data_IF_322052696181
#
_entry.id   IF_322052696181
#
_cell.length_a   1.000
_cell.length_b   1.000
_cell.length_c   1.000
_cell.angle_alpha   90.00
_cell.angle_beta   90.00
_cell.angle_gamma   90.00
#
_symmetry.space_group_name_H-M   'P 1'
#
loop_
_entity.id
_entity.type
_entity.pdbx_description
1 polymer ?
#
# COMPACT_ATOMS: atom_id res chain seq x y z
N UNK A 1 47.91 38.28 40.30
CA UNK A 1 47.04 37.66 40.71
C UNK A 1 46.09 38.73 38.94
N UNK A 2 46.67 37.73 37.82
CA UNK A 2 45.63 37.94 36.57
C UNK A 2 46.37 37.12 35.26
N UNK A 3 46.06 36.33 35.30
CA UNK A 3 46.29 35.03 34.40
C UNK A 3 46.25 35.58 32.71
N UNK A 4 46.59 35.80 32.11
CA UNK A 4 45.91 35.92 30.43
C UNK A 4 47.26 35.14 29.19
N UNK A 5 46.89 34.01 29.43
CA UNK A 5 47.96 32.93 28.34
C UNK A 5 47.39 33.42 27.25
N UNK A 6 48.82 33.29 26.03
CA UNK A 6 48.44 33.59 24.68
C UNK A 6 48.11 33.24 23.82
N UNK A 7 47.12 33.46 22.73
CA UNK A 7 47.01 32.87 21.29
C UNK A 7 47.07 31.36 20.84
N UNK A 8 46.56 30.22 20.73
CA UNK A 8 46.72 29.17 20.01
C UNK A 8 46.32 29.56 19.04
N UNK A 9 47.09 28.67 17.46
CA UNK A 9 47.23 29.21 15.87
C UNK A 9 46.56 27.81 15.81
N UNK A 10 45.83 27.98 14.32
CA UNK A 10 45.21 27.38 13.40
C UNK A 10 45.76 26.14 13.08
N UNK A 11 44.39 25.10 13.08
CA UNK A 11 44.46 23.75 12.48
C UNK A 11 43.95 23.50 11.17
N UNK A 12 44.59 22.99 10.14
CA UNK A 12 43.67 22.95 8.97
C UNK A 12 42.85 21.82 8.42
N UNK A 13 41.62 21.68 8.49
CA UNK A 13 40.39 20.77 7.74
C UNK A 13 41.61 19.84 7.02
N UNK A 14 41.20 18.39 7.58
CA UNK A 14 41.16 17.39 6.67
C UNK A 14 39.59 16.84 6.88
N UNK A 15 39.02 17.31 5.30
CA UNK A 15 37.98 16.56 4.94
C UNK A 15 37.76 15.03 5.08
N UNK A 16 37.92 14.46 5.62
CA UNK A 16 37.74 12.58 5.95
C UNK A 16 36.49 12.60 5.10
N UNK A 17 36.50 12.62 3.49
CA UNK A 17 35.53 11.62 2.70
C UNK A 17 34.93 10.46 3.35
N UNK A 18 33.98 10.09 3.79
CA UNK A 18 33.08 8.69 4.26
C UNK A 18 33.36 8.16 2.88
N UNK A 19 33.84 6.27 3.07
CA UNK A 19 33.90 5.55 2.20
C UNK A 19 32.25 5.16 1.38
N UNK A 20 31.65 5.45 0.44
CA UNK A 20 31.25 4.69 -0.14
C UNK A 20 30.50 3.18 0.08
N UNK A 21 31.25 2.37 0.25
CA UNK A 21 30.79 1.24 0.16
C UNK A 21 30.21 0.82 1.74
N UNK A 22 30.52 1.67 3.01
CA UNK A 22 29.75 1.65 3.88
C UNK A 22 28.32 2.46 4.24
N UNK A 23 28.10 3.39 3.47
CA UNK A 23 26.79 3.97 3.36
C UNK A 23 26.17 2.48 2.59
N UNK A 24 26.44 1.70 1.58
CA UNK A 24 25.54 0.80 0.71
C UNK A 24 25.60 -0.47 1.43
N UNK A 25 26.12 -0.82 2.36
CA UNK A 25 25.85 -1.82 3.72
C UNK A 25 24.96 -1.24 4.85
N UNK A 26 24.49 -0.04 5.39
CA UNK A 26 24.04 0.63 6.30
C UNK A 26 22.48 0.56 5.41
N UNK A 27 22.53 0.49 4.13
CA UNK A 27 21.20 0.66 3.33
C UNK A 27 20.34 -0.76 3.30
N UNK A 28 20.94 -1.91 4.05
CA UNK A 28 20.02 -2.94 4.55
C UNK A 28 19.17 -2.34 5.42
N UNK A 29 18.19 -1.91 4.91
CA UNK A 29 16.74 -1.58 5.82
C UNK A 29 16.40 -2.44 6.90
N UNK A 30 16.89 -2.60 7.76
CA UNK A 30 16.54 -3.59 8.98
C UNK A 30 14.89 -3.54 8.87
N UNK A 31 14.05 -3.60 8.43
CA UNK A 31 12.72 -3.60 8.83
C UNK A 31 12.69 -4.35 10.26
N UNK A 32 12.66 -3.65 11.26
CA UNK A 32 12.31 -4.04 13.02
C UNK A 32 11.44 -4.77 12.93
N UNK A 33 11.38 -5.31 13.63
CA UNK A 33 9.88 -5.82 13.97
C UNK A 33 8.71 -5.32 13.53
N UNK A 34 7.82 -5.25 12.67
CA UNK A 34 6.96 -4.61 12.33
C UNK A 34 5.72 -4.55 13.46
N UNK A 35 5.27 -3.59 14.29
CA UNK A 35 3.99 -4.18 15.01
C UNK A 35 3.11 -4.65 14.77
N UNK A 36 2.81 -6.06 15.19
CA UNK A 36 1.64 -6.39 14.59
C UNK A 36 0.34 -5.27 14.60
N UNK A 37 -1.05 -5.21 13.55
CA UNK A 37 -1.55 -4.52 13.58
C UNK A 37 -2.23 -4.96 14.91
N UNK A 38 -2.82 -3.78 15.91
CA UNK A 38 -3.87 -4.78 16.54
C UNK A 38 -5.71 -4.50 16.40
N UNK A 39 -5.63 -5.90 15.75
CA UNK A 39 -6.94 -5.77 14.91
C UNK A 39 -7.79 -6.51 16.02
N UNK A 40 -8.66 -5.98 16.23
CA UNK A 40 -9.86 -6.30 16.84
C UNK A 40 -10.95 -7.04 16.03
N UNK A 41 -11.06 -8.58 16.25
CA UNK A 41 -11.70 -9.84 15.51
C UNK A 41 -13.23 -9.36 15.70
N UNK A 42 -13.12 -9.43 17.61
CA UNK A 42 -14.28 -9.46 17.29
C UNK A 42 -15.82 -8.04 16.81
N UNK A 43 -14.96 -7.39 16.92
CA UNK A 43 -15.69 -5.70 15.84
C UNK A 43 -15.47 -5.92 14.34
N UNK A 44 -14.40 -6.86 14.02
CA UNK A 44 -14.77 -7.43 12.28
C UNK A 44 -15.85 -8.38 12.10
N UNK A 45 -16.18 -9.07 13.04
CA UNK A 45 -16.91 -10.18 12.92
C UNK A 45 -18.68 -9.51 12.77
N UNK A 46 -18.92 -8.05 12.78
CA UNK A 46 -20.13 -7.15 13.05
C UNK A 46 -19.90 -6.26 11.81
N UNK A 47 -18.54 -5.91 11.18
CA UNK A 47 -18.49 -5.59 9.86
C UNK A 47 -18.79 -6.26 8.86
N UNK A 48 -19.04 -5.24 7.43
CA UNK A 48 -19.51 -5.68 5.72
C UNK A 48 -18.99 -4.81 5.22
N UNK A 49 -19.12 -5.94 4.27
CA UNK A 49 -18.27 -4.98 2.73
C UNK A 49 -19.21 -5.40 1.99
N UNK A 50 -19.28 -4.67 0.68
CA UNK A 50 -20.47 -5.24 -0.71
C UNK A 50 -19.32 -5.89 -1.96
N UNK A 51 -20.35 -6.84 -2.55
CA UNK A 51 -19.72 -7.28 -3.77
C UNK A 51 -20.29 -6.32 -4.87
N UNK A 52 -19.81 -6.24 -5.95
CA UNK A 52 -20.25 -6.27 -7.35
C UNK A 52 -21.48 -5.88 -7.58
N UNK A 53 -22.45 -6.74 -7.41
CA UNK A 53 -23.64 -7.04 -7.02
C UNK A 53 -24.54 -6.06 -6.04
N UNK A 54 -23.86 -5.68 -5.08
CA UNK A 54 -24.35 -4.71 -4.09
C UNK A 54 -24.76 -5.70 -2.92
N UNK A 55 -24.29 -7.14 -2.77
CA UNK A 55 -24.71 -8.19 -1.95
C UNK A 55 -23.97 -8.04 -0.72
N UNK A 56 -24.67 -7.64 0.53
CA UNK A 56 -23.67 -7.61 1.74
C UNK A 56 -22.89 -8.74 2.40
N UNK A 57 -22.15 -8.92 2.91
CA UNK A 57 -20.74 -9.66 3.01
C UNK A 57 -20.39 -9.53 4.73
N UNK A 58 -20.43 -10.19 5.41
CA UNK A 58 -19.74 -9.94 6.22
C UNK A 58 -18.14 -10.18 6.40
N UNK A 59 -17.36 -9.43 6.75
CA UNK A 59 -16.04 -9.18 6.67
C UNK A 59 -15.50 -10.49 6.98
N UNK A 60 -15.40 -10.98 8.10
CA UNK A 60 -15.14 -12.29 8.44
C UNK A 60 -15.12 -13.38 7.69
N UNK A 61 -16.21 -13.43 6.70
CA UNK A 61 -16.37 -14.47 5.53
C UNK A 61 -15.07 -14.64 4.41
N UNK A 62 -14.18 -13.02 4.19
CA UNK A 62 -13.60 -12.69 3.46
C UNK A 62 -12.19 -13.90 3.95
N UNK A 63 -12.05 -14.08 4.80
CA UNK A 63 -10.67 -14.74 5.07
C UNK A 63 -10.98 -15.68 6.26
N UNK A 64 -11.93 -16.69 6.53
CA UNK A 64 -12.02 -17.24 7.88
C UNK A 64 -11.94 -18.57 7.02
N UNK A 65 -12.69 -18.59 6.10
CA UNK A 65 -11.80 -20.50 5.55
C UNK A 65 -10.51 -20.60 4.61
N UNK A 66 -9.48 -19.07 4.25
CA UNK A 66 -8.57 -19.53 3.61
C UNK A 66 -7.59 -18.63 3.77
N UNK A 67 -6.32 -18.39 3.83
CA UNK A 67 -5.57 -17.22 3.44
C UNK A 67 -5.78 -16.67 2.32
N UNK A 68 -5.96 -15.19 3.05
CA UNK A 68 -6.22 -14.18 2.21
C UNK A 68 -5.56 -12.91 2.01
N UNK A 69 -4.90 -12.53 0.75
CA UNK A 69 -4.38 -11.39 1.01
C UNK A 69 -5.28 -10.15 0.48
N UNK A 70 -5.47 -9.15 1.42
CA UNK A 70 -6.63 -7.78 1.21
C UNK A 70 -5.81 -6.54 1.53
N UNK A 71 -5.93 -6.05 0.48
CA UNK A 71 -5.49 -4.60 -0.25
C UNK A 71 -6.42 -3.81 0.47
N UNK A 72 -6.40 -2.90 0.73
CA UNK A 72 -7.24 -1.99 1.57
C UNK A 72 -6.88 -0.28 0.36
N UNK A 73 -7.64 -0.08 -0.65
CA UNK A 73 -7.14 1.21 -1.40
C UNK A 73 -7.47 2.22 -0.85
N UNK A 74 -6.93 3.66 -0.88
CA UNK A 74 -7.07 4.97 -0.74
C UNK A 74 -8.07 5.62 -1.22
N UNK A 75 -8.61 5.43 -2.97
CA UNK A 75 -9.57 5.75 -3.67
C UNK A 75 -9.37 5.24 -4.57
N UNK A 76 -10.48 4.60 -5.10
CA UNK A 76 -10.99 3.81 -6.27
C UNK A 76 -10.37 4.70 -7.74
N UNK A 77 -10.43 5.91 -7.61
CA UNK A 77 -9.94 6.64 -8.84
C UNK A 77 -8.58 7.42 -8.59
N UNK A 78 -7.60 6.98 -7.78
CA UNK A 78 -6.47 7.65 -7.48
C UNK A 78 -5.68 6.84 -8.19
N UNK A 79 -4.69 7.69 -9.36
CA UNK A 79 -3.84 6.87 -9.94
C UNK A 79 -3.34 5.64 -9.80
N UNK A 80 -1.97 6.22 -8.24
CA UNK A 80 -1.23 5.36 -7.86
C UNK A 80 -1.85 3.73 -7.84
N UNK A 81 -3.05 3.90 -7.08
CA UNK A 81 -4.16 2.86 -6.87
C UNK A 81 -4.46 2.36 -8.04
N UNK A 82 -4.70 2.68 -9.33
CA UNK A 82 -5.28 2.00 -10.52
C UNK A 82 -3.48 1.43 -10.65
N UNK A 83 -2.59 1.82 -10.95
CA UNK A 83 -1.58 0.96 -11.05
C UNK A 83 -1.06 0.32 -10.72
N UNK A 84 -0.88 0.60 -9.17
CA UNK A 84 -0.97 -0.95 -8.17
C UNK A 84 -1.78 -1.97 -8.52
N UNK A 85 -3.29 -1.59 -8.62
CA UNK A 85 -4.22 -2.67 -9.20
C UNK A 85 -3.36 -3.51 -10.52
N UNK A 86 -3.76 -2.27 -11.34
CA UNK A 86 -2.72 -3.27 -12.71
C UNK A 86 -2.02 -4.36 -12.56
N UNK A 87 -0.91 -3.89 -11.35
CA UNK A 87 0.17 -4.90 -11.24
C UNK A 87 -0.63 -6.16 -10.71
N UNK A 88 -1.07 -6.01 -9.50
CA UNK A 88 -1.96 -7.03 -8.77
C UNK A 88 -2.49 -7.75 -10.02
N UNK A 89 -3.56 -7.26 -10.77
CA UNK A 89 -3.95 -8.14 -12.20
C UNK A 89 -3.05 -8.92 -12.80
N UNK A 90 -1.96 -9.26 -12.82
CA UNK A 90 -0.75 -9.54 -13.90
C UNK A 90 -0.96 -11.03 -13.09
N UNK A 91 -0.71 -10.65 -11.59
CA UNK A 91 -0.42 -12.49 -10.92
C UNK A 91 -1.01 -13.38 -11.50
N UNK A 92 -0.79 -14.61 -11.85
CA UNK A 92 -1.43 -15.83 -12.33
C UNK A 92 -2.10 -16.67 -10.79
N UNK A 93 -3.42 -17.00 -11.76
CA UNK A 93 -4.27 -17.48 -10.60
C UNK A 93 -3.72 -18.86 -9.82
N UNK A 94 -3.38 -19.02 -11.11
CA UNK A 94 -2.36 -20.54 -10.21
C UNK A 94 -1.21 -20.47 -9.44
N UNK A 95 -0.50 -19.75 -9.07
CA UNK A 95 0.32 -19.46 -8.18
C UNK A 95 -0.43 -19.06 -6.54
N UNK A 96 -2.14 -18.56 -6.92
CA UNK A 96 -2.69 -18.23 -5.65
C UNK A 96 -3.36 -19.57 -5.31
N UNK A 97 -3.76 -20.56 -6.24
CA UNK A 97 -4.08 -21.42 -5.89
C UNK A 97 -3.46 -22.68 -5.35
N UNK A 98 -1.55 -22.49 -6.33
CA UNK A 98 -0.92 -23.63 -5.27
C UNK A 98 -0.42 -23.12 -3.82
N UNK A 99 -0.46 -22.02 -3.30
CA UNK A 99 -0.24 -21.41 -2.34
C UNK A 99 -1.59 -21.43 -1.59
N UNK A 100 -2.69 -22.15 -1.49
CA UNK A 100 -4.51 -22.06 -1.16
C UNK A 100 -4.45 -20.58 -0.84
N UNK A 101 -4.53 -19.54 -1.11
CA UNK A 101 -3.87 -18.22 -1.15
C UNK A 101 -5.02 -17.28 -1.91
N UNK A 102 -6.45 -16.64 -0.92
CA UNK A 102 -6.61 -15.34 -2.14
C UNK A 102 -6.50 -13.84 -1.90
N UNK A 103 -6.46 -13.54 -2.97
CA UNK A 103 -6.35 -12.07 -2.98
C UNK A 103 -7.25 -11.56 -3.70
N UNK A 104 -8.06 -10.25 -2.63
CA UNK A 104 -8.63 -9.35 -2.34
C UNK A 104 -8.59 -8.26 -2.39
N UNK A 105 -9.26 -6.94 -3.26
CA UNK A 105 -9.05 -5.90 -3.40
C UNK A 105 -10.21 -5.32 -2.68
N UNK A 106 -10.47 -4.40 -1.46
CA UNK A 106 -11.66 -3.34 -0.82
C UNK A 106 -11.65 -2.11 -1.12
N UNK A 107 -11.99 -1.27 -1.66
CA UNK A 107 -12.47 0.21 -1.72
C UNK A 107 -13.59 0.93 -0.72
N UNK A 108 -12.74 2.27 -0.56
CA UNK A 108 -13.85 2.81 0.17
C UNK A 108 -14.85 3.72 -0.73
N UNK A 109 -15.59 3.27 -1.55
CA UNK A 109 -16.24 3.75 -2.32
C UNK A 109 -17.59 2.64 -2.32
N UNK A 110 -18.66 3.10 -3.52
CA UNK A 110 -19.88 2.45 -3.43
C UNK A 110 -19.86 1.55 -4.32
N UNK A 111 -20.42 0.39 -4.21
CA UNK A 111 -20.30 -0.82 -5.06
C UNK A 111 -20.54 -0.80 -6.79
N UNK A 112 -20.87 0.52 -7.35
CA UNK A 112 -21.14 0.47 -8.26
C UNK A 112 -19.79 1.25 -9.37
N UNK A 113 -18.78 1.03 -7.99
CA UNK A 113 -17.23 1.64 -8.92
C UNK A 113 -16.93 0.27 -9.16
N UNK A 114 -17.18 -0.27 -8.51
CA UNK A 114 -16.12 -2.15 -8.94
C UNK A 114 -16.30 -2.27 -10.31
N UNK A 115 -17.52 -2.51 -11.11
CA UNK A 115 -17.93 -2.69 -12.70
C UNK A 115 -16.94 -2.09 -13.38
N UNK A 116 -16.89 -0.38 -13.58
CA UNK A 116 -16.40 0.37 -14.31
C UNK A 116 -14.50 0.06 -13.93
N UNK A 117 -14.23 0.38 -12.70
CA UNK A 117 -12.69 0.16 -11.95
C UNK A 117 -11.94 -1.13 -12.46
N UNK A 118 -12.87 -2.93 -12.36
CA UNK A 118 -12.04 -3.70 -12.85
C UNK A 118 -12.16 -3.53 -14.33
N UNK A 119 -12.68 -3.24 -14.86
CA UNK A 119 -12.94 -2.79 -16.37
C UNK A 119 -11.56 -1.90 -17.02
N UNK A 120 -11.33 -1.42 -16.05
CA UNK A 120 -10.31 -0.20 -16.85
C UNK A 120 -8.75 -0.66 -16.02
N UNK A 121 -8.62 -1.18 -14.89
CA UNK A 121 -7.12 -2.52 -14.40
C UNK A 121 -6.91 -3.49 -14.90
N UNK A 122 -8.14 -3.87 -15.86
CA UNK A 122 -8.36 -5.48 -15.98
C UNK A 122 -8.40 -6.78 -14.63
N UNK A 123 -8.69 -6.29 -13.80
CA UNK A 123 -8.55 -7.04 -12.28
C UNK A 123 -9.57 -7.98 -12.10
N UNK A 124 -9.00 -8.79 -12.31
CA UNK A 124 -10.03 -10.20 -12.34
C UNK A 124 -10.57 -11.14 -10.83
N UNK A 125 -9.52 -10.92 -9.91
CA UNK A 125 -9.86 -11.50 -8.55
C UNK A 125 -10.89 -11.01 -7.98
N UNK A 126 -11.19 -11.15 -6.46
CA UNK A 126 -12.29 -10.64 -5.41
C UNK A 126 -12.21 -9.21 -5.50
N UNK A 127 -13.34 -8.56 -5.69
CA UNK A 127 -12.94 -6.76 -5.17
C UNK A 127 -14.56 -6.62 -4.12
N UNK A 128 -14.50 -5.83 -3.57
CA UNK A 128 -15.28 -5.35 -2.66
C UNK A 128 -15.21 -4.20 -2.84
N UNK A 129 -16.19 -3.42 -1.58
CA UNK A 129 -16.43 -2.37 -1.35
C UNK A 129 -17.09 -1.44 -0.04
N UNK A 130 -16.23 -0.87 1.01
CA UNK A 130 -16.86 -0.57 2.21
C UNK A 130 -16.50 1.20 2.10
N UNK A 131 -18.38 1.43 1.70
CA UNK A 131 -18.57 2.58 1.34
C UNK A 131 -18.76 3.73 3.16
N UNK A 132 -18.82 3.09 3.62
CA UNK A 132 -19.12 3.47 5.12
C UNK A 132 -17.93 4.16 5.48
N UNK A 133 -16.32 3.37 5.31
CA UNK A 133 -15.61 3.47 6.01
C UNK A 133 -15.44 2.73 7.21
N UNK A 134 -16.02 2.15 7.34
CA UNK A 134 -16.15 1.40 8.87
C UNK A 134 -15.27 0.29 9.01
N UNK A 135 -15.10 -0.12 8.27
CA UNK A 135 -13.88 -1.42 8.05
C UNK A 135 -12.45 -0.54 7.96
N UNK A 136 -12.40 0.51 7.59
CA UNK A 136 -11.13 1.11 7.37
C UNK A 136 -10.78 1.68 8.59
N UNK A 137 -11.61 2.03 9.57
CA UNK A 137 -11.23 2.81 11.17
C UNK A 137 -11.01 1.38 11.73
N UNK A 138 -11.95 -0.05 11.36
CA UNK A 138 -11.35 -0.91 12.23
C UNK A 138 -10.41 -1.42 12.36
N UNK A 139 -9.80 -1.39 10.80
CA UNK A 139 -8.43 -2.30 10.60
C UNK A 139 -7.04 -1.20 10.96
N UNK A 140 -7.36 0.44 11.65
CA UNK A 140 -6.79 1.33 11.93
C UNK A 140 -5.77 2.01 10.60
N UNK A 141 -6.79 2.21 9.51
CA UNK A 141 -6.23 2.92 8.46
C UNK A 141 -6.74 4.41 8.96
N UNK A 142 -6.22 4.78 9.24
CA UNK A 142 -6.65 6.86 10.00
C UNK A 142 -6.62 7.70 8.63
N UNK A 143 -7.30 9.00 9.01
CA UNK A 143 -7.60 10.18 8.50
C UNK A 143 -6.12 10.69 9.19
N UNK A 144 -5.00 10.62 8.06
CA UNK A 144 -3.58 11.20 8.21
C UNK A 144 -3.17 11.95 6.75
N UNK A 145 -2.72 12.82 7.06
CA UNK A 145 -2.35 13.66 5.77
C UNK A 145 -1.10 13.53 5.73
N UNK A 146 -0.32 12.64 5.26
CA UNK A 146 1.29 12.71 4.85
C UNK A 146 1.28 12.02 2.88
N UNK A 147 1.11 13.43 2.01
CA UNK A 147 1.51 12.99 0.89
C UNK A 147 3.64 12.70 1.32
N UNK A 148 3.61 11.26 1.06
CA UNK A 148 4.73 11.19 1.03
C UNK A 148 5.66 11.38 -0.38
N UNK A 149 6.89 11.42 -0.48
CA UNK A 149 7.28 11.69 -1.28
C UNK A 149 7.63 11.45 -2.54
N UNK A 150 6.66 11.56 -4.07
CA UNK A 150 6.90 10.67 -4.85
C UNK A 150 7.71 9.67 -5.48
N UNK A 151 9.38 10.12 -5.76
CA UNK A 151 10.35 10.00 -5.71
C UNK A 151 10.60 8.46 -5.31
N UNK A 152 10.07 7.59 -4.35
CA UNK A 152 10.11 6.83 -3.76
C UNK A 152 8.60 5.70 -4.58
N UNK A 153 8.03 6.32 -5.38
CA UNK A 153 6.80 5.28 -5.85
C UNK A 153 7.31 4.55 -7.08
N UNK A 154 7.63 3.53 -7.07
CA UNK A 154 8.15 2.12 -7.66
C UNK A 154 7.34 1.93 -9.31
N UNK A 155 6.11 2.15 -9.13
CA UNK A 155 4.99 2.29 -10.25
C UNK A 155 4.82 3.19 -11.25
N UNK A 156 5.56 4.69 -10.66
CA UNK A 156 4.83 5.88 -11.45
C UNK A 156 5.72 6.67 -12.37
N UNK A 157 4.95 6.86 -13.61
CA UNK A 157 6.23 7.58 -14.81
C UNK A 157 6.02 8.83 -14.61
N UNK A 158 7.78 9.61 -14.20
CA UNK A 158 7.81 10.67 -14.03
C UNK A 158 7.60 11.69 -14.83
N UNK A 159 7.16 11.39 -16.39
CA UNK A 159 6.54 12.53 -17.12
C UNK A 159 5.52 13.19 -17.64
N UNK A 160 4.70 12.54 -17.65
CA UNK A 160 3.05 12.66 -17.88
C UNK A 160 1.87 13.23 -16.83
N UNK A 161 2.52 13.04 -15.60
CA UNK A 161 2.27 13.53 -14.56
C UNK A 161 1.29 14.80 -14.10
N UNK A 162 2.06 15.72 -14.26
CA UNK A 162 1.73 17.08 -13.68
C UNK A 162 0.66 18.04 -14.55
N UNK A 163 0.08 17.03 -15.89
CA UNK A 163 -0.98 17.76 -16.33
C UNK A 163 -2.16 16.78 -16.11
N UNK A 164 -1.72 15.53 -16.16
CA UNK A 164 -2.61 14.28 -15.65
C UNK A 164 -3.61 14.83 -14.31
N UNK A 165 -2.46 14.73 -13.23
CA UNK A 165 -2.89 15.53 -11.86
C UNK A 165 -3.96 16.62 -11.52
N UNK A 166 -3.44 17.10 -12.37
CA UNK A 166 -4.45 18.96 -12.40
C UNK A 166 -5.66 18.31 -12.90
N UNK A 167 -5.49 17.59 -13.90
CA UNK A 167 -7.01 17.27 -14.69
C UNK A 167 -7.79 16.34 -13.65
N UNK A 168 -7.33 15.20 -13.11
CA UNK A 168 -7.97 14.51 -11.92
C UNK A 168 -8.24 15.68 -10.68
N UNK A 169 -7.50 15.96 -10.62
CA UNK A 169 -7.82 17.56 -9.06
C UNK A 169 -8.64 18.34 -9.46
N UNK A 170 -9.41 18.64 -10.82
CA UNK A 170 -10.39 19.35 -10.96
C UNK A 170 -11.62 18.23 -11.32
N UNK A 171 -11.58 17.14 -11.72
CA UNK A 171 -12.46 15.91 -11.88
C UNK A 171 -12.91 15.90 -10.49
N UNK A 172 -12.09 15.86 -9.62
CA UNK A 172 -12.16 15.40 -8.03
C UNK A 172 -12.61 16.52 -7.40
N UNK A 173 -13.36 17.54 -7.57
CA UNK A 173 -13.54 19.03 -7.77
C UNK A 173 -15.11 19.05 -8.43
N UNK A 174 -15.08 18.39 -9.52
CA UNK A 174 -16.89 18.46 -10.43
C UNK A 174 -17.53 17.49 -10.28
N UNK A 175 -16.91 16.37 -10.52
CA UNK A 175 -17.98 15.26 -9.23
C UNK A 175 -18.16 15.10 -7.51
N UNK A 176 -19.59 14.70 -7.51
CA UNK A 176 -19.93 14.61 -6.10
C UNK A 176 -19.42 13.41 -5.51
N UNK A 177 -17.87 13.65 -4.76
CA UNK A 177 -16.94 12.75 -4.30
C UNK A 177 -17.44 12.60 -3.32
N UNK A 178 -17.41 11.40 -2.94
CA UNK A 178 -18.03 10.54 -1.82
C UNK A 178 -16.51 10.00 -1.05
N UNK A 179 -15.68 11.00 -0.72
CA UNK A 179 -14.13 9.96 0.27
C UNK A 179 -13.21 11.03 0.51
N UNK A 180 -13.01 11.13 1.63
CA UNK A 180 -11.90 12.15 2.74
C UNK A 180 -10.49 11.65 1.99
N UNK A 181 -9.95 12.99 1.48
CA UNK A 181 -8.41 12.31 0.47
C UNK A 181 -7.52 12.20 1.89
N UNK A 182 -7.94 12.02 3.19
CA UNK A 182 -6.83 11.89 3.95
C UNK A 182 -7.11 10.03 4.07
N UNK A 183 -8.00 9.37 3.31
CA UNK A 183 -8.24 8.05 3.99
C UNK A 183 -6.45 7.21 3.72
N UNK A 184 -6.19 6.56 4.45
CA UNK A 184 -4.89 5.56 4.20
C UNK A 184 -5.25 4.24 3.97
N UNK A 185 -4.51 3.42 2.71
CA UNK A 185 -4.76 2.15 2.71
C UNK A 185 -4.21 1.78 3.52
N UNK A 186 -4.29 0.17 3.08
CA UNK A 186 -3.37 -0.87 4.02
C UNK A 186 -3.39 -2.32 3.52
N UNK A 187 -2.42 -3.22 3.65
CA UNK A 187 -2.25 -4.42 3.50
C UNK A 187 -2.38 -5.86 4.83
N UNK A 188 -2.69 -6.78 4.37
CA UNK A 188 -3.27 -7.45 5.47
C UNK A 188 -3.20 -8.64 4.91
N UNK A 189 -2.35 -9.67 5.39
CA UNK A 189 -2.63 -11.17 5.21
C UNK A 189 -3.67 -11.51 5.89
N UNK A 190 -4.72 -12.24 6.15
CA UNK A 190 -5.32 -13.08 7.23
C UNK A 190 -5.97 -14.76 6.72
N UNK A 191 -6.13 -14.72 8.13
CA UNK A 191 -6.74 -15.93 7.94
C UNK A 191 -5.90 -17.32 7.71
N UNK A 192 -6.48 -18.24 7.63
CA UNK A 192 -7.78 -19.21 7.78
C UNK A 192 -7.72 -18.61 9.55
N UNK A 193 -9.23 -18.57 9.88
CA UNK A 193 -9.34 -17.99 10.81
C UNK A 193 -8.79 -16.32 11.62
N UNK A 194 -9.11 -16.25 12.79
CA UNK A 194 -9.02 -15.12 13.19
C UNK A 194 -7.26 -14.65 13.78
N UNK A 195 -6.20 -14.78 12.33
CA UNK A 195 -4.70 -14.75 12.48
C UNK A 195 -4.81 -13.95 11.46
N UNK A 196 -3.91 -12.82 12.07
CA UNK A 196 -2.83 -12.57 11.31
C UNK A 196 -1.46 -12.36 10.95
N UNK A 197 -0.90 -12.36 9.71
CA UNK A 197 -0.13 -13.03 9.44
C UNK A 197 0.84 -11.87 8.75
N UNK A 198 0.52 -10.55 8.35
CA UNK A 198 0.85 -9.81 7.68
C UNK A 198 0.21 -8.57 8.40
N UNK A 199 0.31 -7.12 8.36
CA UNK A 199 -0.05 -5.82 8.25
C UNK A 199 0.91 -4.91 7.77
N UNK A 200 0.43 -3.69 6.95
CA UNK A 200 1.07 -2.26 6.84
C UNK A 200 0.03 -1.92 6.51
N UNK A 201 -0.02 -0.57 7.68
CA UNK A 201 -1.06 0.66 7.01
C UNK A 201 0.02 1.55 6.57
N UNK A 202 -0.61 2.37 5.19
CA UNK A 202 0.17 3.02 4.63
C UNK A 202 0.44 4.43 4.57
N UNK A 203 1.74 4.52 5.07
CA UNK A 203 1.68 5.93 5.56
C UNK A 203 1.48 7.30 4.58
N UNK A 204 1.30 6.82 3.29
CA UNK A 204 1.37 7.82 2.23
C UNK A 204 1.00 7.22 1.08
N UNK A 205 0.45 7.94 0.18
CA UNK A 205 -0.48 7.75 -1.35
C UNK A 205 0.90 6.81 -2.57
N UNK A 206 2.01 6.99 -1.39
CA UNK A 206 3.03 6.29 -2.57
C UNK A 206 3.50 4.73 -1.38
N UNK A 207 2.95 4.77 -0.20
CA UNK A 207 3.39 3.67 0.66
C UNK A 207 2.81 2.41 0.22
N UNK A 208 2.29 1.61 -0.62
CA UNK A 208 1.79 0.42 -0.75
C UNK A 208 3.19 -0.75 -0.60
N UNK A 209 2.59 -1.65 -0.21
CA UNK A 209 3.63 -2.70 0.02
C UNK A 209 4.12 -2.97 -1.41
N UNK A 210 5.27 -3.35 -1.51
CA UNK A 210 5.76 -3.84 -2.93
C UNK A 210 5.00 -5.32 -3.06
N UNK A 211 4.18 -5.87 -3.74
CA UNK A 211 3.94 -6.63 -4.13
C UNK A 211 4.25 -7.89 -4.04
N UNK A 212 5.60 -7.86 -4.38
CA UNK A 212 6.46 -9.51 -3.94
C UNK A 212 6.62 -9.41 -2.75
N UNK A 213 6.79 -8.56 -1.78
CA UNK A 213 6.56 -8.91 -0.71
C UNK A 213 5.82 -9.44 -0.14
N UNK A 214 4.77 -8.69 -0.20
CA UNK A 214 3.06 -9.34 -0.26
C UNK A 214 2.93 -10.77 -0.11
N UNK A 215 3.31 -11.28 -1.62
CA UNK A 215 3.58 -12.38 -2.17
C UNK A 215 4.38 -13.27 -1.72
N UNK A 216 5.62 -13.13 -0.95
CA UNK A 216 6.67 -14.33 -0.45
C UNK A 216 5.50 -14.00 1.21
N UNK A 217 5.04 -13.03 1.65
CA UNK A 217 4.74 -13.06 3.04
C UNK A 217 3.31 -13.78 3.27
N UNK A 218 2.98 -14.33 2.12
CA UNK A 218 1.23 -15.10 1.39
C UNK A 218 2.04 -16.79 1.61
N UNK A 219 3.26 -16.39 1.49
CA UNK A 219 3.83 -17.87 0.35
C UNK A 219 3.33 -18.34 -0.60
N UNK A 220 3.00 -17.20 -1.54
CA UNK A 220 2.88 -17.17 -3.05
C UNK A 220 4.19 -17.16 -3.67
N UNK A 221 4.52 -17.38 -4.90
CA UNK A 221 5.16 -17.20 -5.91
C UNK A 221 5.59 -15.74 -6.32
N UNK A 222 6.64 -15.27 -6.29
CA UNK A 222 7.07 -13.71 -7.08
C UNK A 222 6.65 -13.91 -8.51
N UNK A 223 6.08 -12.72 -9.08
CA UNK A 223 5.63 -12.19 -10.26
C UNK A 223 6.58 -11.23 -10.92
N UNK A 224 7.13 -11.16 -12.42
CA UNK A 224 7.90 -10.33 -12.93
C UNK A 224 6.83 -9.35 -13.28
N UNK A 225 6.92 -8.37 -12.74
CA UNK A 225 5.94 -7.15 -13.14
C UNK A 225 7.01 -6.07 -14.77
N UNK A 226 6.24 -6.00 -15.89
CA UNK A 226 6.66 -5.45 -16.83
C UNK A 226 7.15 -4.00 -16.72
N UNK A 227 6.89 -3.14 -15.52
CA UNK A 227 7.03 -2.00 -15.32
C UNK A 227 8.26 -1.55 -13.72
N UNK A 228 8.32 -3.12 -13.44
CA UNK A 228 9.39 -3.13 -12.46
C UNK A 228 11.19 -2.84 -12.83
N UNK A 229 11.33 -1.59 -12.67
CA UNK A 229 12.75 -0.96 -12.58
C UNK A 229 13.54 -1.94 -12.30
N UNK A 230 13.26 -2.87 -11.75
CA UNK A 230 14.67 -4.05 -11.29
C UNK A 230 15.08 -4.95 -12.44
N UNK A 231 13.87 -5.04 -13.14
CA UNK A 231 14.08 -5.86 -14.48
C UNK A 231 15.13 -5.42 -15.35
N UNK A 232 14.92 -4.05 -15.33
CA UNK A 232 15.62 -2.96 -16.61
C UNK A 232 17.51 -3.52 -15.98
N UNK A 233 18.19 -4.39 -15.04
CA UNK A 233 19.36 -4.67 -15.36
C UNK A 233 19.08 -6.01 -15.70
N UNK A 234 19.96 -6.77 -16.92
CA UNK A 234 20.71 -7.61 -17.46
C UNK A 234 21.57 -7.28 -18.05
#
# INVERSE_FOLDING_TARGET
MADLKPEKPAENGADEKADPVQEAEDLKMSRGPRKEADVNFEKLKELYVYDELGNKIRFSDVYRKQKTIIVMTRHLLDFITKEYVEDLAIIPLEYLQEAETRLVVIGPAPFKFIKPFRKVTNYQYTMYCDPDGELYKAMGCMFKMACGPLDKCKHVKSGVISGFMKSMWRAMQYQEYQGDPKQQGASFIMGPGDVVHFSHIDESASDHVDINDLLEAAGVQKVSFPKDQRVLTV
#
